data_IF_845916507952
#
_entry.id   IF_845916507952
#
_cell.length_a   1.000
_cell.length_b   1.000
_cell.length_c   1.000
_cell.angle_alpha   90.00
_cell.angle_beta   90.00
_cell.angle_gamma   90.00
#
_symmetry.space_group_name_H-M   'P 1'
#
loop_
_entity.id
_entity.type
_entity.pdbx_description
1 polymer ?
#
# COMPACT_ATOMS: atom_id res chain seq x y z
N UNK A 1 -20.85 13.27 -1.35
CA UNK A 1 -19.26 12.76 -1.97
C UNK A 1 -18.85 11.87 -0.75
N UNK A 2 -18.20 10.67 -1.22
CA UNK A 2 -17.86 9.85 -1.03
C UNK A 2 -16.32 9.66 -1.03
N UNK A 3 -15.55 9.85 -0.19
CA UNK A 3 -14.01 9.41 -0.43
C UNK A 3 -13.68 8.18 0.20
N UNK A 4 -12.69 7.31 -0.77
CA UNK A 4 -11.80 6.03 -0.41
C UNK A 4 -10.80 6.03 0.01
N UNK A 5 -10.27 6.24 1.37
CA UNK A 5 -8.70 6.21 1.57
C UNK A 5 -8.33 4.95 1.92
N UNK A 6 -7.31 4.28 0.69
CA UNK A 6 -6.36 3.40 0.82
C UNK A 6 -4.90 3.37 1.78
N UNK A 7 -5.57 2.70 3.11
CA UNK A 7 -4.49 3.07 4.14
C UNK A 7 -3.67 1.91 4.27
N UNK A 8 -2.04 1.86 3.50
CA UNK A 8 -1.12 1.27 3.83
C UNK A 8 -0.59 2.04 4.51
N UNK A 9 -0.54 2.76 5.44
CA UNK A 9 0.70 3.94 6.32
C UNK A 9 1.85 3.69 5.41
N UNK A 10 2.08 4.43 4.43
CA UNK A 10 3.25 4.14 3.36
C UNK A 10 2.92 4.77 2.11
N UNK A 11 4.32 5.85 1.62
CA UNK A 11 4.18 5.87 0.34
C UNK A 11 4.87 4.89 -0.45
N UNK A 12 3.61 3.88 -0.88
CA UNK A 12 4.22 2.84 -1.39
C UNK A 12 4.93 2.66 -2.74
N UNK A 13 4.45 3.87 -3.80
CA UNK A 13 4.63 3.68 -4.94
C UNK A 13 6.15 4.54 -4.76
N UNK A 14 6.95 5.12 -3.76
CA UNK A 14 8.40 5.48 -3.81
C UNK A 14 9.03 4.42 -3.24
N UNK A 15 8.79 3.71 -2.50
CA UNK A 15 9.05 2.82 -1.62
C UNK A 15 9.24 1.45 -3.12
N UNK A 16 8.65 1.70 -3.49
CA UNK A 16 8.83 0.36 -5.07
C UNK A 16 9.57 1.20 -5.77
N UNK A 17 9.92 2.55 -6.10
CA UNK A 17 10.98 3.45 -6.51
C UNK A 17 12.43 3.05 -6.13
N UNK A 18 12.08 2.90 -4.73
CA UNK A 18 13.80 2.92 -4.44
C UNK A 18 14.49 1.64 -4.14
N UNK A 19 13.54 0.88 -4.03
CA UNK A 19 13.53 -0.87 -4.15
C UNK A 19 14.17 -0.93 -5.81
N UNK A 20 13.15 -0.35 -6.81
CA UNK A 20 14.16 -0.72 -8.43
C UNK A 20 14.98 -0.07 -8.77
N UNK A 21 15.74 0.99 -7.84
CA UNK A 21 17.06 1.81 -8.01
C UNK A 21 18.09 0.75 -6.87
N UNK A 22 17.87 -0.12 -6.32
CA UNK A 22 18.38 -0.88 -5.38
C UNK A 22 18.80 0.14 -4.33
N UNK A 23 18.11 1.06 -3.83
CA UNK A 23 18.51 1.86 -2.46
C UNK A 23 17.92 1.13 -1.40
N UNK A 24 18.13 1.56 -0.23
CA UNK A 24 17.03 0.84 1.00
C UNK A 24 16.09 2.43 1.22
N UNK A 25 14.84 1.73 2.03
CA UNK A 25 13.65 2.36 2.13
C UNK A 25 14.01 3.27 3.35
N UNK A 26 13.42 4.45 3.12
CA UNK A 26 13.85 6.22 3.49
C UNK A 26 12.72 6.75 3.60
N UNK A 27 12.31 7.56 4.68
CA UNK A 27 10.89 8.00 4.89
C UNK A 27 9.89 8.14 4.28
N UNK A 28 9.81 6.45 4.19
CA UNK A 28 8.14 6.51 3.33
C UNK A 28 7.06 6.21 4.45
N UNK A 29 7.17 5.87 5.50
CA UNK A 29 6.11 5.49 6.52
C UNK A 29 5.93 6.45 6.81
N UNK A 30 4.39 6.65 7.29
CA UNK A 30 3.64 7.55 8.13
C UNK A 30 3.21 6.50 9.37
N UNK A 31 2.68 7.80 10.47
CA UNK A 31 2.45 7.21 11.89
C UNK A 31 1.13 6.97 11.39
N UNK A 32 0.14 6.59 12.14
CA UNK A 32 -1.22 6.03 12.06
C UNK A 32 -2.07 7.40 12.46
N UNK A 33 -2.78 7.11 11.41
CA UNK A 33 -4.09 8.59 11.31
C UNK A 33 -5.71 8.02 11.58
N UNK A 34 -6.20 8.25 12.12
CA UNK A 34 -8.01 8.00 11.92
C UNK A 34 -8.45 9.04 11.01
N UNK A 35 -8.58 8.41 9.71
CA UNK A 35 -9.31 9.33 8.92
C UNK A 35 -10.62 9.20 8.75
N UNK A 36 -11.85 8.37 9.01
CA UNK A 36 -13.04 8.41 10.13
C UNK A 36 -13.19 9.11 10.83
N UNK A 37 -12.47 9.09 12.23
CA UNK A 37 -12.55 10.61 13.48
C UNK A 37 -12.45 11.62 12.52
N UNK A 38 -11.50 11.99 11.73
CA UNK A 38 -11.17 13.59 11.42
C UNK A 38 -12.34 13.90 10.41
N UNK A 39 -12.83 12.55 9.75
CA UNK A 39 -14.22 13.37 8.86
C UNK A 39 -15.34 13.55 9.75
N UNK A 40 -15.66 12.70 10.99
CA UNK A 40 -16.75 13.12 11.90
C UNK A 40 -16.18 14.88 13.24
N UNK A 41 -15.27 14.89 12.63
CA UNK A 41 -14.75 16.14 13.46
C UNK A 41 -14.73 17.53 12.79
N UNK A 42 -14.39 17.22 10.88
CA UNK A 42 -15.24 17.71 10.31
C UNK A 42 -16.52 18.17 9.84
N UNK A 43 -17.75 17.20 10.46
CA UNK A 43 -18.94 17.61 10.36
C UNK A 43 -19.76 16.80 9.36
N UNK A 44 -18.79 15.34 8.58
CA UNK A 44 -19.26 14.83 7.64
C UNK A 44 -19.11 13.13 8.55
N UNK A 45 -19.76 12.05 7.98
CA UNK A 45 -18.89 10.69 8.62
C UNK A 45 -17.63 10.05 8.26
N UNK A 46 -17.73 9.14 9.22
CA UNK A 46 -16.61 8.46 8.97
C UNK A 46 -16.50 6.52 9.35
N UNK A 47 -16.51 5.91 8.30
CA UNK A 47 -16.06 4.59 8.43
C UNK A 47 -14.78 4.03 8.01
N UNK A 48 -14.78 2.49 8.97
CA UNK A 48 -13.33 2.21 9.11
C UNK A 48 -13.89 0.39 8.54
N UNK A 49 -12.75 0.04 7.53
CA UNK A 49 -12.58 -1.24 6.58
C UNK A 49 -11.47 -1.62 7.17
N UNK A 50 -11.81 -3.00 8.02
CA UNK A 50 -10.30 -3.71 8.34
C UNK A 50 -10.92 -5.17 7.67
N UNK A 51 -11.39 -5.59 7.56
CA UNK A 51 -12.40 -7.19 7.35
C UNK A 51 -12.97 -6.67 5.79
N UNK A 52 -12.60 -7.45 5.29
CA UNK A 52 -12.85 -7.15 3.47
C UNK A 52 -14.29 -7.92 3.52
N UNK A 53 -14.68 -9.05 4.32
CA UNK A 53 -16.17 -8.97 4.52
C UNK A 53 -17.23 -7.92 4.49
N UNK A 54 -16.72 -7.07 5.17
CA UNK A 54 -17.51 -6.15 5.28
C UNK A 54 -17.83 -4.85 4.63
N UNK A 55 -16.67 -5.21 3.17
CA UNK A 55 -16.64 -3.72 2.84
C UNK A 55 -17.59 -3.33 1.64
N UNK A 56 -18.66 -4.14 1.38
CA UNK A 56 -19.44 -3.81 0.35
C UNK A 56 -20.62 -3.71 1.60
N UNK A 57 -21.03 -3.68 2.61
CA UNK A 57 -22.15 -3.28 3.34
C UNK A 57 -21.52 -1.98 3.36
N UNK A 58 -20.06 -1.76 4.00
CA UNK A 58 -19.64 -0.53 4.39
C UNK A 58 -20.04 0.86 3.41
N UNK A 59 -19.51 0.44 2.01
CA UNK A 59 -19.56 0.94 0.91
C UNK A 59 -21.43 1.72 0.09
N UNK A 60 -21.73 0.43 0.68
CA UNK A 60 -23.14 0.67 0.57
C UNK A 60 -23.74 1.59 1.73
N UNK A 61 -23.65 1.89 3.04
CA UNK A 61 -23.65 2.87 3.78
C UNK A 61 -23.07 4.01 3.68
N UNK A 62 -21.87 4.09 3.38
CA UNK A 62 -21.37 5.28 3.06
C UNK A 62 -21.72 6.24 1.70
N UNK A 63 -22.09 5.69 0.36
CA UNK A 63 -22.60 6.00 -0.85
C UNK A 63 -24.34 6.87 -0.48
N UNK A 64 -25.16 5.83 0.71
CA UNK A 64 -26.20 6.24 1.01
C UNK A 64 -26.10 7.58 1.83
N UNK A 65 -24.80 8.20 2.21
CA UNK A 65 -24.99 9.19 3.36
C UNK A 65 -25.16 10.89 2.24
N UNK A 66 -26.15 11.37 3.04
CA UNK A 66 -26.34 12.66 2.38
C UNK A 66 -25.25 14.13 3.14
N UNK A 67 -24.07 13.95 3.70
CA UNK A 67 -23.22 14.34 4.30
C UNK A 67 -21.81 13.70 3.58
N UNK A 68 -20.72 14.49 3.64
CA UNK A 68 -19.21 14.24 3.00
C UNK A 68 -19.03 12.83 4.01
N UNK A 69 -18.29 11.83 3.17
CA UNK A 69 -17.80 10.91 4.00
C UNK A 69 -16.81 10.34 3.57
N UNK A 70 -16.09 10.03 4.86
CA UNK A 70 -14.49 9.08 4.15
C UNK A 70 -14.46 7.93 4.67
N UNK A 71 -14.20 6.44 4.05
CA UNK A 71 -13.88 5.38 4.02
C UNK A 71 -12.68 5.01 4.32
N UNK A 72 -12.00 4.78 5.78
CA UNK A 72 -10.70 4.53 5.75
C UNK A 72 -10.67 3.07 6.07
N UNK A 73 -9.99 2.30 4.51
CA UNK A 73 -9.61 1.06 4.00
C UNK A 73 -8.64 0.63 4.10
N UNK A 74 -8.07 0.24 5.53
CA UNK A 74 -6.88 -0.35 5.56
C UNK A 74 -6.49 -1.91 4.35
N UNK A 75 -5.56 -1.23 3.63
CA UNK A 75 -4.98 -2.63 2.55
C UNK A 75 -3.76 -3.18 2.90
N UNK A 76 -3.24 -4.29 2.42
CA UNK A 76 -2.31 -4.82 2.87
C UNK A 76 -0.85 -3.55 2.06
N UNK A 77 0.17 -3.60 3.05
CA UNK A 77 1.19 -2.55 2.76
C UNK A 77 1.96 -3.24 2.29
N UNK A 78 2.06 -4.40 1.92
CA UNK A 78 2.83 -5.49 0.53
C UNK A 78 2.22 -5.35 -0.48
N UNK A 79 0.93 -5.06 -0.68
CA UNK A 79 0.78 -5.33 -1.95
C UNK A 79 1.33 -4.51 -3.10
N UNK A 80 2.27 -4.99 -3.99
CA UNK A 80 2.78 -4.68 -5.20
C UNK A 80 2.18 -3.82 -6.44
N UNK A 81 2.21 -2.01 -6.29
CA UNK A 81 1.85 -1.64 -7.50
C UNK A 81 2.65 -2.44 -8.43
N UNK A 82 2.36 -3.59 -9.10
CA UNK A 82 3.12 -4.13 -9.96
C UNK A 82 2.85 -3.61 -11.53
N UNK A 83 3.99 -2.63 -12.27
CA UNK A 83 3.83 -2.15 -13.32
C UNK A 83 3.95 -3.40 -14.47
N UNK A 84 2.82 -3.24 -15.73
CA UNK A 84 2.78 -4.48 -16.18
C UNK A 84 3.41 -5.03 -17.18
N UNK A 85 5.31 -4.29 -16.98
CA UNK A 85 6.40 -5.11 -18.13
C UNK A 85 7.30 -4.85 -16.75
N UNK A 86 7.86 -5.85 -16.33
CA UNK A 86 9.26 -5.90 -15.63
C UNK A 86 10.48 -5.65 -16.59
N UNK A 87 11.16 -4.69 -16.49
CA UNK A 87 12.43 -4.41 -17.49
C UNK A 87 13.69 -5.16 -16.68
N UNK A 88 14.23 -5.38 -17.34
CA UNK A 88 15.67 -6.23 -16.85
C UNK A 88 16.71 -5.46 -15.85
N UNK A 89 16.55 -3.99 -16.13
CA UNK A 89 17.19 -3.00 -14.81
C UNK A 89 16.33 -3.00 -13.73
N UNK A 90 15.02 -3.37 -13.39
CA UNK A 90 14.09 -3.01 -11.83
C UNK A 90 14.67 -4.50 -11.90
N UNK A 91 14.64 -5.52 -12.11
CA UNK A 91 15.11 -6.87 -11.74
C UNK A 91 16.73 -6.96 -10.96
N UNK A 92 17.52 -6.13 -11.99
CA UNK A 92 18.83 -5.74 -11.21
C UNK A 92 19.21 -5.19 -9.94
N UNK A 93 18.03 -4.01 -10.36
CA UNK A 93 17.78 -2.91 -9.02
C UNK A 93 17.35 -3.26 -7.78
N UNK A 94 16.46 -4.43 -7.82
CA UNK A 94 15.44 -5.56 -6.82
C UNK A 94 16.53 -6.22 -5.97
N UNK A 95 17.10 -6.75 -6.89
CA UNK A 95 18.71 -7.90 -6.45
C UNK A 95 19.43 -7.24 -5.46
N UNK A 96 20.13 -5.97 -6.13
CA UNK A 96 20.88 -4.76 -5.36
C UNK A 96 20.06 -4.95 -3.88
N UNK A 97 18.89 -4.15 -3.81
CA UNK A 97 18.08 -3.60 -2.70
C UNK A 97 18.37 -5.25 -1.69
N UNK A 98 17.72 -5.96 -1.83
CA UNK A 98 17.66 -7.36 -1.35
C UNK A 98 18.81 -7.43 -0.51
N UNK A 99 20.27 -7.52 -1.54
CA UNK A 99 21.58 -7.40 -0.89
C UNK A 99 21.84 -6.88 0.23
N UNK A 100 21.78 -5.36 0.04
CA UNK A 100 21.78 -4.39 1.03
C UNK A 100 21.16 -4.31 1.95
N UNK A 101 19.50 -4.91 2.09
CA UNK A 101 18.38 -5.25 3.03
C UNK A 101 19.20 -5.97 3.90
N UNK A 102 19.80 -6.98 3.53
CA UNK A 102 20.38 -8.32 4.25
C UNK A 102 21.87 -7.44 5.63
N UNK A 103 22.73 -6.95 4.31
CA UNK A 103 24.05 -7.03 4.81
C UNK A 103 24.04 -5.64 5.43
N UNK A 104 23.21 -4.81 5.72
CA UNK A 104 23.06 -3.39 6.06
C UNK A 104 21.95 -2.91 6.96
N UNK A 105 20.84 -3.52 7.12
CA UNK A 105 19.85 -3.22 7.84
C UNK A 105 19.31 -4.54 8.65
N UNK A 106 20.11 -5.67 8.27
CA UNK A 106 19.56 -7.15 8.74
C UNK A 106 18.50 -7.68 9.21
N UNK A 107 17.51 -6.91 8.17
CA UNK A 107 16.06 -7.15 8.42
C UNK A 107 15.66 -7.19 6.50
N UNK A 108 15.29 -8.25 6.82
CA UNK A 108 14.99 -9.17 5.64
C UNK A 108 13.91 -9.88 5.82
N UNK A 109 12.70 -8.77 4.83
CA UNK A 109 11.21 -9.31 5.20
C UNK A 109 11.00 -9.59 3.63
N UNK A 110 10.84 -11.13 3.63
CA UNK A 110 10.36 -11.78 2.32
C UNK A 110 8.95 -11.25 1.80
N UNK A 111 8.33 -10.86 2.35
CA UNK A 111 6.88 -10.74 2.02
C UNK A 111 6.85 -9.59 1.32
N UNK A 112 8.02 -8.64 1.01
CA UNK A 112 8.36 -7.71 -0.15
C UNK A 112 8.29 -7.95 -1.24
N UNK A 113 8.94 -9.27 -1.30
CA UNK A 113 9.77 -9.86 -2.60
C UNK A 113 8.33 -10.85 -3.40
N UNK A 114 8.32 -9.61 -4.51
CA UNK A 114 6.60 -10.31 -4.86
C UNK A 114 7.26 -11.95 -5.45
N UNK A 115 5.87 -12.39 -5.56
CA UNK A 115 6.11 -14.35 -5.51
C UNK A 115 6.89 -14.30 -7.01
N UNK A 116 7.79 -15.44 -7.20
CA UNK A 116 8.01 -16.14 -8.28
C UNK A 116 7.58 -16.32 -9.52
N UNK A 117 5.75 -16.39 -9.04
CA UNK A 117 4.97 -17.02 -10.16
C UNK A 117 4.48 -15.81 -10.69
N UNK A 118 4.39 -14.73 -9.77
CA UNK A 118 4.10 -13.60 -10.03
C UNK A 118 4.64 -12.74 -10.74
N UNK A 119 6.74 -12.72 -10.73
CA UNK A 119 7.33 -12.27 -11.70
C UNK A 119 7.72 -13.66 -12.69
N UNK A 120 6.88 -14.36 -13.29
CA UNK A 120 7.00 -15.22 -13.98
C UNK A 120 5.88 -15.43 -15.08
N UNK A 121 5.07 -14.90 -14.39
CA UNK A 121 3.56 -14.80 -15.60
C UNK A 121 4.09 -13.52 -16.18
N UNK A 122 5.08 -12.50 -15.89
CA UNK A 122 5.31 -11.46 -16.27
C UNK A 122 6.65 -11.26 -17.23
N UNK A 123 7.65 -12.20 -17.30
CA UNK A 123 8.40 -12.35 -18.09
C UNK A 123 7.85 -13.11 -19.84
N UNK A 124 7.00 -13.75 -19.26
CA UNK A 124 6.01 -14.56 -20.47
C UNK A 124 5.05 -13.41 -21.25
#
# INVERSE_FOLDING_TARGET
LTIFVLNNKQLAFIKYEQQAAGELEYAIDFSDMDHAKFAEAAGGKGYVVRDVSRLDDIVEEAMAQDVPTIVDVHVDPNAAPLPGKIVNEEAFGYSKWAYRSITEDKNLDFDQIPPISVAAKRFL
#
